data_IF_786881395169
#
_entry.id   IF_786881395169
#
_cell.length_a   1.000
_cell.length_b   1.000
_cell.length_c   1.000
_cell.angle_alpha   90.00
_cell.angle_beta   90.00
_cell.angle_gamma   90.00
#
_symmetry.space_group_name_H-M   'P 1'
#
loop_
_entity.id
_entity.type
_entity.pdbx_description
1 polymer ?
#
# COMPACT_ATOMS: atom_id res chain seq x y z
N UNK A 1 -13.76 -8.65 38.19
CA UNK A 1 -14.76 -9.27 36.94
C UNK A 1 -13.35 -8.37 35.76
N UNK A 2 -13.72 -9.58 34.84
CA UNK A 2 -13.19 -9.57 33.52
C UNK A 2 -13.33 -8.10 33.05
N UNK A 3 -11.87 -7.98 32.01
CA UNK A 3 -12.10 -6.54 31.56
C UNK A 3 -13.19 -6.77 30.08
N UNK A 4 -13.65 -6.04 29.38
CA UNK A 4 -14.52 -6.16 27.97
C UNK A 4 -13.11 -6.53 27.02
N UNK A 5 -12.13 -6.31 26.95
CA UNK A 5 -10.63 -6.61 26.46
C UNK A 5 -10.81 -8.71 26.55
N UNK A 6 -10.59 -8.49 27.99
CA UNK A 6 -10.49 -10.35 28.02
C UNK A 6 -11.82 -11.10 27.88
N UNK A 7 -12.94 -10.61 28.04
CA UNK A 7 -14.10 -11.06 27.42
C UNK A 7 -14.16 -10.97 25.44
N UNK A 8 -13.48 -10.69 24.98
CA UNK A 8 -13.42 -10.17 23.43
C UNK A 8 -12.48 -11.44 22.97
N UNK A 9 -11.18 -11.00 24.07
CA UNK A 9 -10.17 -12.58 23.40
C UNK A 9 -10.85 -13.92 23.68
N UNK A 10 -11.57 -13.81 24.68
CA UNK A 10 -12.04 -15.58 25.15
C UNK A 10 -12.97 -15.52 24.03
N UNK A 11 -13.80 -14.64 23.80
CA UNK A 11 -14.60 -14.92 22.83
C UNK A 11 -13.85 -15.65 21.26
N UNK A 12 -13.25 -14.51 20.64
CA UNK A 12 -12.09 -15.06 19.92
C UNK A 12 -11.61 -16.55 20.22
N UNK A 13 -11.20 -16.73 21.07
CA UNK A 13 -10.66 -18.16 21.17
C UNK A 13 -11.59 -19.59 21.19
N UNK A 14 -12.77 -19.31 21.79
CA UNK A 14 -14.00 -19.89 21.91
C UNK A 14 -14.73 -20.38 20.18
N UNK A 15 -14.29 -19.57 19.47
CA UNK A 15 -14.83 -19.88 17.93
C UNK A 15 -13.74 -20.14 17.59
N UNK A 16 -12.27 -19.99 17.43
CA UNK A 16 -11.48 -20.84 17.23
C UNK A 16 -11.65 -22.25 17.48
N UNK A 17 -11.86 -22.45 18.56
CA UNK A 17 -11.69 -23.42 19.16
C UNK A 17 -12.83 -24.85 18.43
N UNK A 18 -12.47 -25.55 17.31
CA UNK A 18 -13.53 -26.32 16.52
C UNK A 18 -13.79 -27.56 17.60
N UNK A 19 -13.47 -28.10 18.78
CA UNK A 19 -14.62 -28.92 19.53
C UNK A 19 -15.78 -28.30 20.28
N UNK A 20 -15.81 -26.93 20.11
CA UNK A 20 -17.02 -26.27 20.86
C UNK A 20 -17.80 -25.61 19.58
N UNK A 21 -17.48 -26.06 18.15
CA UNK A 21 -18.82 -26.07 17.45
C UNK A 21 -19.86 -26.72 17.45
N UNK A 22 -20.90 -26.30 16.78
CA UNK A 22 -22.75 -26.47 17.79
C UNK A 22 -23.02 -26.21 18.85
N UNK A 23 -22.20 -25.85 20.25
CA UNK A 23 -22.37 -25.80 21.25
C UNK A 23 -22.93 -24.11 21.51
N UNK A 24 -23.54 -23.93 22.52
CA UNK A 24 -24.21 -22.56 22.59
C UNK A 24 -23.35 -21.36 22.86
N UNK A 25 -22.22 -21.63 23.62
CA UNK A 25 -21.21 -20.44 23.66
C UNK A 25 -20.60 -20.57 22.70
N UNK A 26 -20.42 -21.03 21.71
CA UNK A 26 -19.97 -20.95 20.24
C UNK A 26 -20.93 -19.86 19.67
N UNK A 27 -22.36 -20.11 19.89
CA UNK A 27 -23.32 -18.98 19.26
C UNK A 27 -23.07 -17.82 19.96
N UNK A 28 -23.07 -18.09 21.26
CA UNK A 28 -22.99 -16.86 22.11
C UNK A 28 -21.88 -16.01 21.96
N UNK A 29 -20.26 -16.59 21.77
CA UNK A 29 -19.45 -15.91 21.58
C UNK A 29 -19.87 -15.06 19.85
N UNK A 30 -19.87 -15.49 18.82
CA UNK A 30 -20.30 -15.36 17.57
C UNK A 30 -21.31 -14.34 17.52
N UNK A 31 -22.30 -14.02 18.30
CA UNK A 31 -22.98 -13.37 18.43
C UNK A 31 -22.73 -11.70 19.07
N UNK A 32 -21.93 -12.09 19.95
CA UNK A 32 -21.46 -11.04 20.77
C UNK A 32 -20.36 -10.24 20.00
N UNK A 33 -19.48 -11.01 19.18
CA UNK A 33 -18.41 -10.35 18.54
C UNK A 33 -19.14 -9.63 17.41
N UNK A 34 -20.50 -10.49 16.80
CA UNK A 34 -20.96 -9.30 15.95
C UNK A 34 -21.93 -7.73 16.17
N UNK A 35 -22.35 -8.06 17.59
CA UNK A 35 -22.92 -6.96 18.15
C UNK A 35 -21.46 -6.06 18.52
N UNK A 36 -20.24 -6.28 18.94
CA UNK A 36 -19.33 -5.17 18.65
C UNK A 36 -19.11 -4.98 17.64
N UNK A 37 -18.72 -5.26 16.80
CA UNK A 37 -18.62 -4.84 15.23
C UNK A 37 -19.64 -3.77 14.42
N UNK A 38 -20.95 -4.27 15.12
CA UNK A 38 -21.83 -3.41 14.45
C UNK A 38 -22.10 -2.57 15.43
N UNK A 39 -21.88 -2.45 16.85
CA UNK A 39 -21.52 -1.09 17.50
C UNK A 39 -20.38 -0.67 17.83
N UNK A 40 -19.54 -0.62 16.58
CA UNK A 40 -17.93 0.02 16.10
C UNK A 40 -17.63 1.56 16.80
N UNK A 41 -18.74 1.86 16.55
CA UNK A 41 -18.24 3.51 17.20
C UNK A 41 -18.19 3.72 19.39
N UNK A 42 -18.53 2.49 19.73
CA UNK A 42 -18.21 2.16 20.94
C UNK A 42 -17.51 0.93 21.31
N UNK A 43 -16.58 0.61 20.38
CA UNK A 43 -15.91 -0.79 20.36
C UNK A 43 -14.83 -0.47 20.30
N UNK A 44 -14.65 0.44 19.36
CA UNK A 44 -13.31 0.75 18.60
C UNK A 44 -11.82 0.81 19.63
N UNK A 45 -11.95 1.71 21.27
CA UNK A 45 -11.08 1.64 21.93
C UNK A 45 -10.44 0.08 22.28
N UNK A 46 -11.79 -0.33 22.54
CA UNK A 46 -11.28 -1.72 23.06
C UNK A 46 -10.14 -2.49 21.76
N UNK A 47 -11.03 -2.29 20.60
CA UNK A 47 -10.20 -2.92 19.55
C UNK A 47 -8.78 -2.49 19.57
N UNK A 48 -8.62 -0.92 19.58
CA UNK A 48 -7.01 -0.37 19.65
C UNK A 48 -6.00 -0.88 20.37
N UNK A 49 -6.85 -1.11 21.64
CA UNK A 49 -6.31 -1.68 22.77
C UNK A 49 -5.03 -3.18 22.41
N UNK A 50 -6.71 -4.03 21.84
CA UNK A 50 -6.08 -5.31 21.61
C UNK A 50 -5.12 -5.14 20.45
N UNK A 51 -5.24 -4.15 19.40
CA UNK A 51 -4.56 -4.09 18.14
C UNK A 51 -3.03 -3.96 18.46
N UNK A 52 -2.75 -2.80 19.47
CA UNK A 52 -1.31 -2.17 19.78
C UNK A 52 -0.98 -2.81 20.88
N UNK A 53 -1.17 -3.83 21.63
CA UNK A 53 -1.15 -4.46 22.97
C UNK A 53 0.31 -4.90 22.75
N UNK A 54 1.32 -5.18 23.71
CA UNK A 54 2.60 -5.51 23.81
C UNK A 54 2.83 -6.44 24.89
N UNK A 55 3.28 -7.02 25.16
CA UNK A 55 3.93 -8.09 26.14
C UNK A 55 5.12 -7.17 27.16
N UNK A 56 5.60 -7.52 28.29
CA UNK A 56 6.60 -6.71 29.24
C UNK A 56 7.29 -6.42 28.60
N UNK A 57 7.86 -7.02 27.56
CA UNK A 57 9.37 -6.88 27.10
C UNK A 57 9.11 -5.66 25.89
N UNK A 58 7.71 -4.95 25.71
CA UNK A 58 7.60 -3.89 24.69
C UNK A 58 7.81 -4.04 23.16
N UNK A 59 8.05 -5.59 22.76
CA UNK A 59 8.45 -5.64 21.67
C UNK A 59 7.57 -6.73 20.96
N UNK A 60 7.08 -7.49 21.71
CA UNK A 60 6.54 -8.80 21.49
C UNK A 60 4.98 -8.20 21.42
N UNK A 61 3.73 -8.66 20.16
CA UNK A 61 2.34 -8.66 20.08
C UNK A 61 1.84 -9.49 21.69
N UNK A 62 1.15 -8.75 22.25
CA UNK A 62 0.87 -9.32 23.32
C UNK A 62 -0.10 -10.42 23.00
N UNK A 63 -1.17 -10.42 21.72
CA UNK A 63 -2.38 -10.91 21.31
C UNK A 63 -1.70 -11.67 19.52
N UNK A 64 -2.48 -12.68 19.40
CA UNK A 64 -1.95 -13.44 18.57
C UNK A 64 -2.95 -13.11 17.19
N UNK A 65 -2.44 -13.04 15.91
CA UNK A 65 -3.37 -12.48 14.49
C UNK A 65 -4.58 -12.59 14.53
N UNK A 66 -5.23 -13.44 14.61
CA UNK A 66 -6.91 -13.84 15.13
C UNK A 66 -7.49 -12.45 15.93
N UNK A 67 -6.71 -12.30 17.15
CA UNK A 67 -7.63 -11.07 18.03
C UNK A 67 -7.20 -9.80 17.29
N UNK A 68 -5.61 -9.66 16.34
CA UNK A 68 -5.37 -8.20 16.09
C UNK A 68 -6.06 -7.94 14.84
N UNK A 69 -6.59 -9.23 14.41
CA UNK A 69 -7.33 -8.86 12.48
C UNK A 69 -8.58 -8.90 13.00
N UNK A 70 -9.11 -9.11 14.11
CA UNK A 70 -10.69 -9.02 14.34
C UNK A 70 -10.74 -7.40 15.20
N UNK A 71 -9.71 -7.18 15.65
CA UNK A 71 -9.08 -5.42 16.04
C UNK A 71 -9.41 -4.77 14.94
N UNK A 72 -8.57 -4.98 13.70
CA UNK A 72 -8.60 -4.03 12.30
C UNK A 72 -9.79 -4.39 11.82
N UNK A 73 -10.63 -4.78 12.08
CA UNK A 73 -11.62 -5.16 11.45
C UNK A 73 -12.89 -3.86 12.29
N UNK A 74 -12.92 -4.19 13.56
CA UNK A 74 -13.88 -3.30 14.44
C UNK A 74 -13.32 -1.59 14.35
N UNK A 75 -12.14 -1.67 14.15
CA UNK A 75 -11.15 -0.33 13.76
C UNK A 75 -11.75 0.55 12.21
N UNK A 76 -11.76 -0.28 10.95
CA UNK A 76 -12.25 -0.33 9.79
C UNK A 76 -13.50 0.00 9.67
N UNK A 77 -14.58 -0.64 10.16
CA UNK A 77 -16.27 -0.67 10.57
C UNK A 77 -16.08 1.12 11.15
N UNK A 78 -15.22 0.82 12.16
CA UNK A 78 -16.06 2.36 12.87
C UNK A 78 -15.23 3.60 11.90
N UNK A 79 -14.47 3.04 11.25
CA UNK A 79 -13.86 4.34 10.52
C UNK A 79 -14.35 5.05 9.49
N UNK A 80 -15.22 3.48 8.61
CA UNK A 80 -15.56 3.65 7.38
C UNK A 80 -17.32 4.19 7.79
N UNK A 81 -17.47 4.27 8.76
CA UNK A 81 -18.98 4.72 9.58
C UNK A 81 -18.42 6.30 9.33
N UNK A 82 -17.25 6.64 10.19
CA UNK A 82 -16.70 7.92 10.55
C UNK A 82 -16.61 9.03 9.19
N UNK A 83 -16.05 8.02 8.69
CA UNK A 83 -15.96 8.82 6.79
C UNK A 83 -17.09 8.81 6.49
N UNK A 84 -18.33 8.47 6.20
CA UNK A 84 -19.46 8.84 5.93
C UNK A 84 -20.20 9.76 6.97
N UNK A 85 -20.00 9.82 8.18
CA UNK A 85 -21.15 10.49 9.41
C UNK A 85 -20.27 11.57 9.90
N UNK A 86 -19.22 11.72 9.36
CA UNK A 86 -18.28 13.15 9.90
C UNK A 86 -17.40 12.81 10.30
N UNK A 87 -16.53 13.94 10.96
CA UNK A 87 -15.18 14.04 11.60
C UNK A 87 -15.23 13.73 12.35
N UNK A 88 -14.00 12.68 13.00
CA UNK A 88 -13.77 12.13 14.03
C UNK A 88 -13.52 13.42 15.49
N UNK A 89 -14.06 13.17 16.54
CA UNK A 89 -13.08 14.12 17.50
C UNK A 89 -11.98 14.18 18.01
N UNK A 90 -11.35 15.71 18.03
CA UNK A 90 -9.87 15.99 17.85
C UNK A 90 -8.96 14.74 18.49
N UNK A 91 -9.55 15.00 20.05
CA UNK A 91 -8.72 13.67 20.64
C UNK A 91 -8.55 12.31 20.35
N UNK A 92 -9.89 11.44 19.60
CA UNK A 92 -9.90 10.47 19.10
C UNK A 92 -8.56 10.37 18.46
N UNK A 93 -9.05 11.27 17.16
CA UNK A 93 -7.88 11.98 16.28
C UNK A 93 -6.13 11.23 16.62
N UNK A 94 -5.94 12.12 17.78
CA UNK A 94 -5.04 12.15 18.23
C UNK A 94 -4.32 10.81 18.92
N UNK A 95 -5.58 10.36 19.61
CA UNK A 95 -5.22 8.74 19.97
C UNK A 95 -4.75 7.89 18.76
N UNK A 96 -5.58 7.53 17.81
CA UNK A 96 -5.31 7.05 16.79
C UNK A 96 -4.08 7.21 16.17
N UNK A 97 -3.68 8.61 15.91
CA UNK A 97 -2.85 8.90 15.26
C UNK A 97 -1.49 8.41 15.83
N UNK A 98 -1.52 8.20 17.24
CA UNK A 98 -0.01 7.91 18.37
C UNK A 98 -0.16 6.84 18.42
N UNK A 99 -1.37 5.93 18.69
CA UNK A 99 -1.28 4.87 18.90
C UNK A 99 -0.95 3.97 17.68
N UNK A 100 -1.35 4.10 16.15
CA UNK A 100 -1.16 3.59 14.95
C UNK A 100 0.57 4.36 14.22
N UNK A 101 0.91 5.21 14.69
CA UNK A 101 2.35 5.85 14.58
C UNK A 101 3.19 5.06 15.12
N UNK A 102 3.13 5.11 16.20
CA UNK A 102 3.89 4.09 17.80
C UNK A 102 4.06 2.53 16.85
N UNK A 103 3.04 1.57 16.47
CA UNK A 103 3.35 0.59 15.96
C UNK A 103 4.13 0.41 14.73
N UNK A 104 3.72 1.42 13.66
CA UNK A 104 4.60 1.71 12.60
C UNK A 104 5.94 1.45 12.72
N UNK A 105 6.16 2.58 14.13
CA UNK A 105 7.78 2.49 14.32
C UNK A 105 8.26 1.02 14.75
N UNK A 106 7.25 0.46 16.00
CA UNK A 106 8.29 -1.17 16.61
C UNK A 106 8.04 -1.99 15.67
N UNK A 107 7.11 -2.25 14.69
CA UNK A 107 6.77 -3.52 13.59
C UNK A 107 7.21 -3.07 12.52
N UNK A 108 7.29 -1.75 12.08
CA UNK A 108 8.25 -1.70 10.07
C UNK A 108 9.26 -0.74 11.00
N UNK A 109 9.64 -0.20 11.59
CA UNK A 109 10.66 0.49 11.03
C UNK A 109 12.02 0.10 12.14
N UNK A 110 11.25 -0.79 13.28
CA UNK A 110 12.78 -1.67 14.14
C UNK A 110 11.95 -3.41 14.50
N UNK A 111 10.88 -3.48 13.74
CA UNK A 111 10.57 -4.95 13.63
C UNK A 111 10.89 -6.22 12.33
N UNK A 112 9.74 -6.65 12.48
CA UNK A 112 10.31 -7.90 11.70
C UNK A 112 9.11 -7.50 10.34
N UNK A 113 7.99 -6.37 10.65
CA UNK A 113 6.88 -5.72 9.58
C UNK A 113 5.38 -6.38 9.69
N UNK A 114 4.84 -7.64 10.71
CA UNK A 114 4.23 -8.90 10.39
C UNK A 114 4.73 -9.74 9.87
N UNK A 115 5.88 -10.18 9.66
CA UNK A 115 6.63 -11.46 8.81
C UNK A 115 5.96 -12.62 8.73
N UNK A 116 5.16 -12.81 10.24
CA UNK A 116 4.29 -14.12 10.29
C UNK A 116 2.73 -14.05 10.03
N UNK A 117 2.60 -12.81 9.51
CA UNK A 117 1.05 -12.70 9.41
C UNK A 117 0.84 -11.26 8.56
N UNK A 118 0.98 -11.90 6.91
CA UNK A 118 1.15 -10.81 5.85
C UNK A 118 -0.61 -9.70 5.85
N UNK A 119 -1.23 -10.89 6.10
CA UNK A 119 -2.70 -10.54 5.70
C UNK A 119 -3.39 -9.19 7.07
N UNK A 120 -2.05 -9.32 8.34
CA UNK A 120 -2.30 -7.89 8.85
C UNK A 120 -1.40 -6.47 8.06
N UNK A 121 -0.40 -7.08 7.40
CA UNK A 121 -0.17 -5.76 6.76
C UNK A 121 -0.96 -5.23 6.10
N UNK A 122 -2.04 -5.91 5.05
CA UNK A 122 -3.29 -5.68 4.04
C UNK A 122 -4.25 -4.73 4.69
N UNK A 123 -4.76 -5.61 6.11
CA UNK A 123 -5.90 -4.93 7.04
C UNK A 123 -4.76 -3.50 7.32
N UNK A 124 -4.28 -3.25 8.12
CA UNK A 124 -3.61 -2.54 8.80
C UNK A 124 -3.43 -1.19 7.49
N UNK A 125 -2.90 -1.33 6.26
CA UNK A 125 -3.11 -0.20 5.67
C UNK A 125 -4.02 0.26 5.35
N UNK A 126 -5.11 -0.82 4.93
CA UNK A 126 -6.29 0.14 5.01
C UNK A 126 -6.82 0.98 5.87
N UNK A 127 -6.45 0.14 7.53
CA UNK A 127 -7.03 1.06 8.25
C UNK A 127 -6.66 2.57 8.50
N UNK A 128 -5.34 2.19 8.61
CA UNK A 128 -4.60 3.84 8.45
C UNK A 128 -4.98 4.69 7.01
N UNK A 129 -5.36 4.30 6.20
CA UNK A 129 -5.73 4.96 4.61
C UNK A 129 -7.30 5.55 5.25
N UNK A 130 -8.20 4.71 6.01
CA UNK A 130 -9.38 4.96 6.35
C UNK A 130 -9.36 6.44 7.32
N UNK A 131 -8.75 6.35 8.11
CA UNK A 131 -7.69 7.29 9.28
C UNK A 131 -7.57 8.81 8.36
N UNK A 132 -6.58 8.39 7.42
CA UNK A 132 -6.06 9.16 6.57
C UNK A 132 -7.69 10.33 5.47
N UNK A 133 -8.62 9.35 5.67
CA UNK A 133 -9.55 9.87 4.61
C UNK A 133 -10.13 11.08 5.56
N UNK A 134 -10.50 10.32 6.36
CA UNK A 134 -11.75 11.07 7.82
C UNK A 134 -10.84 12.35 8.68
N UNK A 135 -9.35 12.21 8.28
CA UNK A 135 -8.36 13.40 9.29
C UNK A 135 -8.00 13.97 8.61
N UNK A 136 -7.30 13.97 7.11
CA UNK A 136 -5.99 14.98 6.72
C UNK A 136 -6.92 16.14 6.39
N UNK A 137 -7.36 16.62 5.90
CA UNK A 137 -8.42 17.86 5.22
C UNK A 137 -7.82 18.88 6.64
N UNK A 138 -8.36 18.77 7.77
CA UNK A 138 -8.50 19.29 8.75
C UNK A 138 -7.74 18.94 10.33
N UNK A 139 -7.01 17.81 10.55
CA UNK A 139 -6.53 17.20 11.67
C UNK A 139 -5.58 16.50 11.77
N UNK A 140 -5.06 16.05 10.32
CA UNK A 140 -3.97 15.41 10.47
C UNK A 140 -2.86 15.72 9.15
N UNK A 141 -2.95 17.09 8.62
CA UNK A 141 -2.59 17.39 7.33
C UNK A 141 -0.95 17.39 7.08
N UNK A 142 0.16 16.75 8.17
CA UNK A 142 1.12 16.34 8.41
C UNK A 142 1.59 15.08 8.14
N UNK A 143 0.52 14.31 7.53
CA UNK A 143 0.16 13.05 7.33
C UNK A 143 1.52 12.32 6.74
N UNK A 144 1.60 12.98 5.38
CA UNK A 144 2.55 12.44 4.65
C UNK A 144 4.41 12.79 5.33
N UNK A 145 4.13 13.68 6.00
CA UNK A 145 5.91 14.29 6.16
C UNK A 145 6.06 13.43 7.67
N UNK A 146 5.06 12.90 8.68
CA UNK A 146 5.23 12.13 9.15
C UNK A 146 5.31 10.68 8.86
N UNK A 147 4.93 10.16 7.92
CA UNK A 147 5.15 8.56 6.79
C UNK A 147 6.97 8.37 6.59
N UNK A 148 7.16 10.04 5.87
CA UNK A 148 8.46 10.19 4.78
C UNK A 148 9.41 10.26 6.18
N UNK A 149 9.07 10.24 7.66
CA UNK A 149 10.57 10.39 8.48
C UNK A 149 10.50 9.21 9.58
N UNK A 150 9.88 8.23 8.70
CA UNK A 150 9.97 6.91 8.85
C UNK A 150 11.11 6.11 7.44
N UNK A 151 10.56 6.55 6.30
CA UNK A 151 11.45 5.99 5.43
C UNK A 151 12.83 5.91 5.97
N UNK A 152 13.65 6.74 6.53
CA UNK A 152 15.28 6.78 6.53
C UNK A 152 15.11 6.34 8.02
N UNK A 153 16.25 4.92 8.88
CA UNK A 153 16.51 5.48 10.02
C UNK A 153 17.48 6.24 10.29
N UNK A 154 17.28 6.55 11.81
CA UNK A 154 18.16 7.98 12.46
C UNK A 154 19.31 7.61 11.82
N UNK A 155 20.06 8.44 11.05
CA UNK A 155 21.89 8.41 10.85
C UNK A 155 22.77 8.02 11.56
N UNK A 156 23.00 6.43 12.24
CA UNK A 156 24.11 6.46 12.92
C UNK A 156 25.26 6.33 12.69
N UNK A 157 25.93 5.93 11.35
CA UNK A 157 27.14 5.65 10.47
C UNK A 157 27.48 6.08 9.03
N UNK A 158 26.19 7.21 8.61
CA UNK A 158 26.21 7.24 7.27
C UNK A 158 24.82 7.61 6.47
N UNK A 159 25.22 7.18 4.88
CA UNK A 159 23.59 7.82 4.63
C UNK A 159 23.04 5.94 4.00
N UNK A 160 22.70 6.08 5.45
CA UNK A 160 21.58 4.42 5.55
C UNK A 160 20.82 4.47 4.06
N UNK A 161 20.45 3.11 3.93
CA UNK A 161 19.36 2.89 2.67
C UNK A 161 17.99 3.32 3.15
N UNK A 162 17.14 3.53 2.15
CA UNK A 162 15.78 3.37 2.60
C UNK A 162 15.24 2.38 3.65
N UNK A 163 14.64 2.43 4.45
CA UNK A 163 13.88 0.78 5.11
C UNK A 163 13.21 0.38 4.16
N UNK A 164 13.33 -0.89 3.74
CA UNK A 164 12.08 -1.76 2.60
C UNK A 164 11.19 -1.95 3.37
N UNK A 165 11.08 -2.41 4.83
CA UNK A 165 9.36 -2.60 5.22
C UNK A 165 8.61 -1.83 5.43
N UNK A 166 9.47 -0.22 6.11
CA UNK A 166 8.13 1.06 5.62
C UNK A 166 8.05 1.48 4.33
N UNK A 167 9.15 1.21 3.60
CA UNK A 167 8.83 1.73 1.98
C UNK A 167 7.53 0.67 1.09
N UNK A 168 7.79 -0.59 1.61
CA UNK A 168 6.62 -1.35 1.36
C UNK A 168 5.09 -1.11 1.73
N UNK A 169 5.14 -0.58 2.71
CA UNK A 169 4.16 -0.10 3.42
C UNK A 169 3.90 1.38 2.95
N UNK A 170 4.61 2.37 3.01
CA UNK A 170 4.33 3.46 1.98
C UNK A 170 3.61 2.96 0.40
N UNK A 171 3.83 2.45 0.08
CA UNK A 171 3.62 1.81 -0.96
C UNK A 171 2.32 1.57 -1.18
N UNK A 172 2.06 0.51 -0.41
CA UNK A 172 0.42 0.05 0.05
C UNK A 172 -0.30 1.14 0.51
N UNK A 173 0.10 2.15 1.25
CA UNK A 173 -0.62 3.30 1.45
C UNK A 173 -1.31 4.10 0.16
N UNK A 174 0.03 4.36 -0.59
CA UNK A 174 -0.12 5.55 -1.88
C UNK A 174 -0.64 4.47 -2.97
N UNK A 175 -1.02 3.05 -2.81
CA UNK A 175 -1.88 2.24 -3.56
C UNK A 175 -3.63 2.01 -2.84
N UNK A 176 -3.83 2.20 -1.47
CA UNK A 176 -4.90 2.30 -1.25
C UNK A 176 -5.61 3.78 -0.89
N UNK A 177 -4.87 4.79 -0.83
CA UNK A 177 -5.32 5.97 -1.05
C UNK A 177 -5.80 6.41 -2.29
N UNK A 178 -4.94 5.67 -3.79
CA UNK A 178 -5.19 6.09 -4.66
C UNK A 178 -6.43 5.27 -5.01
N UNK A 179 -6.91 4.05 -4.94
CA UNK A 179 -7.91 3.33 -4.93
C UNK A 179 -9.56 4.07 -4.49
N UNK A 180 -9.34 4.27 -3.20
CA UNK A 180 -10.32 5.52 -2.75
C UNK A 180 -10.48 6.55 -3.31
N UNK A 181 -9.58 7.18 -3.65
CA UNK A 181 -9.84 9.03 -4.36
C UNK A 181 -10.27 8.84 -5.38
N UNK A 182 -9.35 8.23 -6.56
CA UNK A 182 -9.01 7.94 -8.09
C UNK A 182 -9.68 6.87 -8.75
N UNK A 183 -10.21 5.79 -8.06
CA UNK A 183 -10.30 4.29 -8.98
C UNK A 183 -11.63 4.62 -9.68
N UNK A 184 -11.89 4.38 -10.57
CA UNK A 184 -13.65 4.47 -10.86
C UNK A 184 -14.41 3.57 -10.90
N UNK A 185 -13.45 2.07 -11.12
CA UNK A 185 -14.14 1.00 -10.58
C UNK A 185 -14.95 0.66 -9.61
N UNK A 186 -13.84 1.18 -8.71
CA UNK A 186 -14.42 1.55 -7.12
C UNK A 186 -15.80 2.24 -6.66
N UNK A 187 -15.12 3.27 -7.16
CA UNK A 187 -16.36 4.28 -7.21
C UNK A 187 -17.70 3.61 -7.69
N UNK A 188 -17.76 2.82 -9.35
CA UNK A 188 -19.15 2.70 -9.53
C UNK A 188 -19.76 1.95 -9.12
N UNK A 189 -18.66 0.75 -8.19
CA UNK A 189 -19.15 -0.50 -7.74
C UNK A 189 -19.60 -0.21 -6.17
N UNK A 190 -19.43 1.27 -6.07
CA UNK A 190 -20.42 1.44 -4.16
C UNK A 190 -21.29 2.49 -4.75
N UNK A 191 -22.20 2.47 -3.44
CA UNK A 191 -23.61 3.20 -3.39
C UNK A 191 -22.96 4.55 -3.53
N UNK A 192 -23.72 5.33 -4.41
CA UNK A 192 -23.49 7.19 -4.83
C UNK A 192 -23.29 7.16 -3.32
N UNK A 193 -22.65 8.42 -3.07
CA UNK A 193 -22.69 9.64 -1.84
C UNK A 193 -21.91 10.89 -2.27
N UNK A 194 -22.71 11.59 -2.50
CA UNK A 194 -22.52 12.95 -2.87
C UNK A 194 -21.14 13.41 -2.07
N UNK A 195 -21.45 13.36 -0.71
CA UNK A 195 -20.94 13.79 0.88
C UNK A 195 -18.73 13.22 0.39
N UNK A 196 -19.22 11.75 0.08
CA UNK A 196 -18.02 11.02 -0.12
C UNK A 196 -17.10 11.74 -1.50
N UNK A 197 -17.82 11.63 -2.32
CA UNK A 197 -17.47 12.12 -3.89
C UNK A 197 -16.60 13.51 -3.78
N UNK A 198 -17.78 14.33 -2.93
CA UNK A 198 -16.90 15.80 -2.74
C UNK A 198 -15.71 15.67 -1.78
N UNK A 199 -15.58 14.68 -0.90
CA UNK A 199 -14.89 15.02 -0.23
C UNK A 199 -13.33 14.19 -1.00
N UNK A 200 -13.49 12.94 -1.47
CA UNK A 200 -12.84 12.49 -2.22
C UNK A 200 -12.15 13.46 -3.60
N UNK A 201 -12.97 13.78 -3.90
CA UNK A 201 -12.30 15.54 -4.74
C UNK A 201 -11.66 16.48 -4.21
N UNK A 202 -11.83 16.60 -3.12
CA UNK A 202 -10.83 17.66 -2.10
C UNK A 202 -9.70 17.13 -1.91
N UNK A 203 -10.10 15.90 -0.86
CA UNK A 203 -8.36 15.30 -0.94
C UNK A 203 -7.82 15.16 -2.06
N UNK A 204 -8.08 14.34 -3.40
CA UNK A 204 -7.17 14.40 -4.32
C UNK A 204 -6.95 15.31 -4.85
N UNK A 205 -7.27 17.20 -4.63
CA UNK A 205 -6.97 18.37 -4.87
C UNK A 205 -5.45 18.83 -3.84
N UNK A 206 -5.80 18.24 -2.86
CA UNK A 206 -5.22 18.75 -1.70
C UNK A 206 -3.79 17.61 -1.95
N UNK A 207 -3.65 16.48 -2.48
CA UNK A 207 -2.48 16.04 -2.50
C UNK A 207 -1.87 16.21 -3.65
N UNK A 208 -2.53 17.06 -4.90
CA UNK A 208 -1.98 17.06 -6.12
C UNK A 208 -1.26 18.33 -6.02
N UNK A 209 -1.95 19.60 -4.67
CA UNK A 209 -1.42 20.86 -4.73
C UNK A 209 0.09 20.78 -3.71
N UNK A 210 0.09 19.54 -2.85
CA UNK A 210 1.08 19.76 -1.67
C UNK A 210 1.97 18.56 -1.77
N UNK A 211 1.56 17.54 -2.00
CA UNK A 211 2.42 16.48 -1.88
C UNK A 211 2.40 15.40 -2.43
N UNK A 212 1.74 15.32 -4.41
CA UNK A 212 2.29 14.81 -5.31
C UNK A 212 4.09 15.07 -5.71
N UNK A 213 4.42 15.69 -5.46
CA UNK A 213 5.86 16.09 -5.97
C UNK A 213 6.81 14.81 -4.89
N UNK A 214 6.55 15.42 -3.78
CA UNK A 214 7.17 14.51 -2.66
C UNK A 214 6.95 12.84 -2.67
N UNK A 215 5.43 12.27 -2.76
CA UNK A 215 5.23 11.29 -3.16
C UNK A 215 6.30 10.84 -4.09
N UNK A 216 5.98 11.34 -5.27
CA UNK A 216 6.51 10.98 -6.60
C UNK A 216 7.92 10.92 -6.51
N UNK A 217 8.76 11.70 -5.75
CA UNK A 217 10.09 11.77 -5.99
C UNK A 217 10.58 10.45 -4.47
N UNK A 218 9.85 10.33 -3.60
CA UNK A 218 10.22 9.40 -2.67
C UNK A 218 9.75 7.86 -3.23
N UNK A 219 8.89 7.61 -4.00
CA UNK A 219 8.56 6.72 -5.13
C UNK A 219 9.79 6.13 -5.86
N UNK A 220 10.53 6.96 -6.96
CA UNK A 220 10.92 7.05 -7.81
C UNK A 220 12.59 6.64 -6.71
N UNK A 221 12.53 7.75 -5.98
CA UNK A 221 14.30 7.50 -5.27
C UNK A 221 14.35 5.86 -4.86
N UNK A 222 13.52 5.70 -4.16
CA UNK A 222 13.42 4.12 -3.41
C UNK A 222 13.12 2.78 -4.58
N UNK A 223 12.67 2.72 -5.50
CA UNK A 223 12.40 1.71 -6.27
C UNK A 223 13.82 1.61 -6.81
N UNK A 224 14.69 2.80 -7.43
CA UNK A 224 16.17 3.37 -8.46
C UNK A 224 16.87 2.67 -7.02
N UNK A 225 17.15 2.97 -5.45
CA UNK A 225 17.99 2.29 -4.89
C UNK A 225 17.50 0.81 -4.86
N UNK A 226 16.35 0.34 -5.12
CA UNK A 226 15.95 -1.10 -4.71
C UNK A 226 16.01 -1.89 -6.18
N UNK A 227 16.41 -1.10 -7.28
CA UNK A 227 17.06 -1.50 -8.69
C UNK A 227 18.59 -1.90 -8.60
N UNK A 228 18.84 -0.69 -8.19
CA UNK A 228 20.18 -1.03 -7.81
C UNK A 228 21.08 -1.93 -7.05
N UNK A 229 20.40 -2.09 -5.89
CA UNK A 229 20.69 -3.52 -4.93
C UNK A 229 20.32 -4.47 -5.87
N UNK A 230 19.04 -4.74 -6.24
CA UNK A 230 19.11 -6.24 -7.33
C UNK A 230 20.35 -6.31 -8.29
N UNK A 231 20.49 -5.03 -9.06
CA UNK A 231 21.63 -5.35 -10.10
C UNK A 231 23.07 -5.26 -9.68
N UNK A 232 23.31 -4.70 -8.29
CA UNK A 232 24.65 -5.13 -8.05
C UNK A 232 24.51 -6.69 -7.30
N UNK A 233 23.73 -7.31 -6.56
CA UNK A 233 23.62 -8.63 -6.54
C UNK A 233 23.80 -9.35 -7.67
N UNK A 234 23.12 -9.46 -8.50
CA UNK A 234 23.13 -9.57 -10.49
C UNK A 234 24.57 -9.82 -10.63
N UNK A 235 25.30 -8.26 -10.07
CA UNK A 235 26.79 -8.54 -11.27
C UNK A 235 27.36 -9.10 -10.05
N UNK A 236 27.64 -9.31 -8.43
CA UNK A 236 28.52 -9.50 -7.62
C UNK A 236 28.43 -11.53 -8.15
N UNK A 237 26.91 -11.68 -7.95
CA UNK A 237 26.41 -13.46 -8.30
C UNK A 237 25.66 -13.27 -9.34
N UNK A 238 25.84 -13.50 -10.73
CA UNK A 238 24.86 -14.03 -11.59
C UNK A 238 23.57 -15.32 -11.24
N UNK A 239 23.97 -15.99 -10.30
CA UNK A 239 23.08 -16.93 -9.79
C UNK A 239 22.55 -17.00 -8.53
N UNK A 240 22.87 -15.47 -8.17
CA UNK A 240 22.13 -15.45 -6.93
C UNK A 240 20.66 -15.14 -6.87
N UNK A 241 19.92 -16.48 -5.54
CA UNK A 241 18.42 -15.67 -5.40
C UNK A 241 18.33 -14.43 -4.55
N UNK A 242 18.04 -13.64 -5.57
CA UNK A 242 17.78 -12.31 -5.23
C UNK A 242 16.53 -12.58 -3.78
N UNK A 243 16.95 -11.60 -2.94
CA UNK A 243 16.26 -11.50 -1.65
C UNK A 243 14.35 -10.98 -1.90
N UNK A 244 13.51 -11.76 -1.49
CA UNK A 244 12.42 -12.07 -2.14
C UNK A 244 12.08 -10.35 -1.39
N UNK A 245 12.56 -9.91 -0.99
CA UNK A 245 12.40 -8.43 -0.05
C UNK A 245 12.67 -6.90 -1.21
N UNK A 246 13.90 -7.24 -2.14
CA UNK A 246 14.35 -6.56 -2.56
C UNK A 246 13.75 -6.51 -4.02
N UNK A 247 13.19 -7.75 -4.55
CA UNK A 247 12.05 -7.70 -5.65
C UNK A 247 10.82 -7.14 -4.80
N UNK A 248 10.29 -7.62 -4.18
CA UNK A 248 8.75 -6.81 -3.56
C UNK A 248 9.25 -4.96 -3.37
N UNK A 249 10.25 -4.44 -2.92
CA UNK A 249 10.02 -2.94 -2.91
C UNK A 249 10.15 -2.68 -4.32
N UNK A 250 10.65 -3.31 -5.50
CA UNK A 250 10.64 -2.41 -7.01
C UNK A 250 9.18 -3.06 -7.57
N UNK A 251 8.87 -3.95 -7.47
CA UNK A 251 7.46 -4.36 -8.07
C UNK A 251 6.39 -3.52 -7.36
N UNK A 252 6.49 -3.38 -6.22
CA UNK A 252 5.31 -2.85 -5.04
C UNK A 252 5.72 -1.24 -5.28
N UNK A 253 6.64 -0.77 -5.30
CA UNK A 253 7.24 0.62 -5.48
C UNK A 253 6.68 1.13 -6.96
N UNK A 254 6.86 0.39 -7.78
CA UNK A 254 6.46 0.70 -9.55
C UNK A 254 4.13 0.25 -9.55
N UNK A 255 4.37 -0.40 -8.72
CA UNK A 255 2.31 -0.36 -8.94
C UNK A 255 1.71 0.72 -8.24
N UNK A 256 2.65 1.29 -7.09
CA UNK A 256 1.93 2.27 -6.21
C UNK A 256 3.00 3.78 -7.31
N UNK A 257 3.60 3.37 -8.36
CA UNK A 257 3.85 5.14 -9.35
C UNK A 257 2.83 4.58 -9.99
N UNK A 258 2.20 3.36 -10.89
CA UNK A 258 1.46 3.26 -11.59
C UNK A 258 -0.17 4.03 -11.20
N UNK A 259 -0.74 3.55 -9.97
CA UNK A 259 -1.87 3.94 -9.05
C UNK A 259 -2.08 5.50 -9.64
N UNK A 260 -1.00 6.01 -9.13
CA UNK A 260 -1.11 7.76 -8.76
C UNK A 260 -1.13 8.59 -10.40
N UNK A 261 0.00 7.96 -11.45
CA UNK A 261 -0.16 8.82 -12.54
C UNK A 261 -1.16 9.19 -13.36
N UNK A 262 -2.24 8.27 -13.07
CA UNK A 262 -3.48 8.80 -14.13
C UNK A 262 -4.02 10.26 -13.36
N UNK A 263 -3.72 10.44 -11.90
CA UNK A 263 -4.74 11.58 -11.41
C UNK A 263 -3.35 12.83 -10.68
N UNK A 264 -2.25 12.51 -11.21
CA UNK A 264 -1.21 13.78 -10.57
C UNK A 264 -0.78 14.44 -11.95
N UNK A 265 -0.24 15.44 -12.20
CA UNK A 265 0.54 16.06 -12.80
C UNK A 265 1.61 15.26 -13.79
N UNK A 266 1.24 15.28 -15.29
CA UNK A 266 2.42 14.35 -16.42
C UNK A 266 3.72 15.07 -15.63
N UNK A 267 3.82 15.91 -15.44
CA UNK A 267 5.56 16.57 -15.69
C UNK A 267 6.14 15.94 -14.57
N UNK A 268 5.67 15.26 -13.61
CA UNK A 268 6.13 14.84 -12.25
C UNK A 268 6.67 13.68 -12.91
N UNK A 269 5.85 13.02 -13.49
CA UNK A 269 5.98 11.19 -13.80
C UNK A 269 6.94 11.52 -14.72
N UNK A 270 6.97 11.82 -16.22
CA UNK A 270 7.56 11.78 -17.17
C UNK A 270 9.05 13.21 -16.82
N UNK A 271 10.08 12.23 -16.85
CA UNK A 271 11.10 13.17 -16.59
C UNK A 271 12.20 12.82 -16.85
N UNK A 272 13.16 12.99 -17.56
CA UNK A 272 14.79 13.00 -17.71
C UNK A 272 15.09 11.87 -16.81
N UNK A 273 14.73 11.56 -15.31
CA UNK A 273 15.53 10.53 -14.93
C UNK A 273 14.20 9.91 -14.64
N UNK A 274 12.86 9.79 -14.60
CA UNK A 274 11.79 8.60 -14.45
C UNK A 274 11.70 7.71 -16.03
N UNK A 275 12.20 7.85 -16.72
CA UNK A 275 12.17 7.55 -18.32
C UNK A 275 12.98 6.26 -18.52
N UNK A 276 14.29 6.60 -18.60
CA UNK A 276 15.61 5.37 -17.51
C UNK A 276 15.26 4.47 -17.16
N UNK A 277 14.71 4.98 -16.02
CA UNK A 277 14.39 3.95 -15.09
C UNK A 277 13.27 3.05 -15.07
N UNK A 278 12.36 3.30 -15.96
CA UNK A 278 11.12 2.80 -15.87
C UNK A 278 11.59 1.82 -17.14
N UNK A 279 12.27 2.16 -18.75
CA UNK A 279 12.87 1.53 -19.83
C UNK A 279 13.32 0.58 -18.63
N UNK A 280 14.50 0.29 -17.77
CA UNK A 280 15.59 -0.32 -16.94
C UNK A 280 14.60 -1.54 -16.28
N UNK A 281 13.39 -0.64 -15.94
CA UNK A 281 12.45 -2.44 -15.22
C UNK A 281 11.45 -2.90 -16.18
N UNK A 282 11.77 -2.24 -17.16
CA UNK A 282 10.56 -3.09 -18.63
C UNK A 282 11.53 -4.12 -19.01
N UNK A 283 12.96 -4.07 -18.92
CA UNK A 283 13.97 -5.12 -19.25
C UNK A 283 14.36 -5.86 -18.07
N UNK A 284 14.05 -5.64 -16.81
CA UNK A 284 14.20 -6.79 -15.87
C UNK A 284 14.07 -8.33 -16.59
N UNK A 285 14.63 -8.88 -15.28
CA UNK A 285 14.22 -10.55 -16.02
C UNK A 285 13.33 -10.95 -14.87
N UNK A 286 13.01 -10.33 -13.87
CA UNK A 286 11.57 -10.63 -13.24
C UNK A 286 10.86 -10.50 -13.96
N UNK A 287 9.56 -11.17 -13.75
CA UNK A 287 8.44 -10.88 -14.65
C UNK A 287 7.66 -9.92 -13.85
N UNK A 288 7.14 -10.29 -12.96
CA UNK A 288 6.23 -9.55 -11.72
C UNK A 288 6.88 -7.51 -11.78
N UNK A 289 7.93 -7.29 -11.81
CA UNK A 289 8.34 -5.78 -11.84
C UNK A 289 8.41 -5.44 -13.17
N UNK A 290 8.50 -6.23 -14.79
CA UNK A 290 8.17 -6.33 -15.85
C UNK A 290 6.75 -6.02 -16.08
N UNK A 291 5.77 -6.89 -15.54
CA UNK A 291 4.46 -6.54 -15.69
C UNK A 291 3.91 -5.30 -15.05
N UNK A 292 4.52 -4.78 -13.64
CA UNK A 292 3.96 -3.65 -13.36
C UNK A 292 4.39 -2.43 -14.04
N UNK A 293 5.83 -2.71 -14.79
CA UNK A 293 6.17 -1.54 -15.59
C UNK A 293 5.39 -1.36 -17.24
N UNK A 294 4.71 -1.74 -17.54
CA UNK A 294 3.84 -2.42 -18.74
C UNK A 294 2.67 -1.46 -18.19
N UNK A 295 2.39 -1.95 -17.18
CA UNK A 295 1.03 -1.00 -16.85
C UNK A 295 1.28 0.54 -16.54
N UNK A 296 2.09 0.50 -15.95
CA UNK A 296 2.64 1.67 -15.80
C UNK A 296 3.34 3.02 -16.67
N UNK A 297 3.59 1.95 -18.00
CA UNK A 297 3.59 2.86 -18.98
C UNK A 297 2.63 2.96 -19.68
N UNK A 298 1.22 1.62 -19.90
CA UNK A 298 -0.19 1.89 -19.88
C UNK A 298 -0.92 3.07 -19.72
N UNK A 299 -0.24 3.89 -18.31
CA UNK A 299 -1.40 4.54 -17.46
C UNK A 299 -0.68 5.77 -17.82
N UNK A 300 1.01 5.49 -18.46
CA UNK A 300 1.04 7.16 -18.95
C UNK A 300 0.92 7.37 -20.67
N UNK A 301 0.87 6.08 -21.22
CA UNK A 301 0.44 6.33 -22.42
C UNK A 301 -1.58 6.27 -22.70
N UNK A 302 -2.10 6.10 -21.66
CA UNK A 302 -3.49 6.09 -21.71
C UNK A 302 -4.03 7.58 -21.41
N UNK A 303 -2.87 8.24 -20.17
CA UNK A 303 -3.29 9.31 -20.18
C UNK A 303 -4.24 10.23 -20.37
N UNK A 304 -4.84 11.10 -20.43
CA UNK A 304 -5.87 12.60 -20.81
C UNK A 304 -5.01 13.50 -20.80
N UNK A 305 -4.45 13.99 -21.97
CA UNK A 305 -3.84 15.09 -21.55
C UNK A 305 -4.61 16.45 -22.38
N UNK A 306 -4.37 17.92 -21.88
CA UNK A 306 -5.42 19.08 -21.73
C UNK A 306 -5.61 19.42 -23.02
N UNK A 307 -3.83 19.05 -23.72
CA UNK A 307 -3.99 19.76 -24.90
C UNK A 307 -3.32 18.60 -26.17
N UNK A 308 -3.75 18.26 -26.52
CA UNK A 308 -3.71 17.20 -27.90
C UNK A 308 -2.23 17.41 -28.79
N UNK A 309 -1.33 18.82 -28.74
CA UNK A 309 0.51 18.34 -28.63
C UNK A 309 1.15 18.07 -27.84
N UNK A 310 0.60 18.40 -26.44
CA UNK A 310 1.31 17.76 -25.67
C UNK A 310 1.41 16.14 -25.42
N UNK A 311 0.47 15.57 -25.84
CA UNK A 311 0.32 13.89 -26.31
C UNK A 311 1.18 13.44 -27.64
N UNK A 312 1.42 14.28 -28.86
CA UNK A 312 2.38 14.02 -29.50
C UNK A 312 3.77 14.18 -28.95
N UNK A 313 3.98 15.10 -28.16
CA UNK A 313 4.97 15.65 -27.58
C UNK A 313 5.25 14.11 -26.47
N UNK A 314 4.72 14.09 -25.53
CA UNK A 314 4.74 12.92 -24.55
C UNK A 314 4.96 11.49 -25.76
N UNK A 315 4.52 10.89 -26.68
CA UNK A 315 4.75 9.67 -27.33
C UNK A 315 6.22 10.13 -27.98
N UNK A 316 6.72 11.00 -28.52
CA UNK A 316 7.92 11.43 -29.03
C UNK A 316 8.97 10.99 -27.49
N UNK A 317 8.82 12.25 -26.92
CA UNK A 317 9.73 11.83 -25.60
C UNK A 317 10.11 10.59 -25.17
N UNK A 318 8.85 9.61 -24.66
CA UNK A 318 9.20 8.95 -24.27
C UNK A 318 9.61 7.43 -25.40
N UNK A 319 9.49 7.74 -26.67
CA UNK A 319 10.01 6.88 -28.06
C UNK A 319 10.03 5.21 -28.12
N UNK A 320 8.81 5.01 -27.46
CA UNK A 320 8.41 3.96 -27.44
C UNK A 320 8.72 2.36 -28.24
N UNK A 321 8.86 2.78 -29.20
CA UNK A 321 8.75 1.72 -30.58
C UNK A 321 10.09 1.27 -30.71
N UNK A 322 11.28 1.89 -30.50
CA UNK A 322 12.29 1.25 -30.42
C UNK A 322 12.71 -0.15 -29.47
N UNK A 323 11.84 0.45 -28.15
CA UNK A 323 12.01 -0.31 -26.99
C UNK A 323 11.35 -1.72 -27.36
N UNK A 324 9.92 -1.20 -27.53
CA UNK A 324 9.51 -2.37 -27.83
C UNK A 324 9.85 -3.30 -29.05
N UNK A 325 9.99 -3.00 -29.84
CA UNK A 325 10.31 -3.79 -31.25
C UNK A 325 11.08 -4.79 -30.76
N UNK A 326 12.51 -4.08 -29.91
CA UNK A 326 13.92 -4.60 -29.21
C UNK A 326 13.64 -5.69 -28.33
N UNK A 327 12.27 -5.33 -27.88
CA UNK A 327 12.53 -6.34 -26.34
C UNK A 327 11.02 -7.84 -27.39
N UNK A 328 10.35 -7.72 -28.19
CA UNK A 328 9.73 -8.09 -28.93
C UNK A 328 10.48 -9.51 -29.12
N UNK A 329 11.77 -8.66 -30.45
CA UNK A 329 12.68 -9.59 -31.03
C UNK A 329 13.04 -10.39 -29.74
N UNK A 330 13.54 -10.22 -28.45
CA UNK A 330 14.12 -10.54 -27.53
C UNK A 330 13.48 -12.04 -27.15
N UNK A 331 12.07 -11.71 -26.57
CA UNK A 331 11.16 -12.43 -26.12
C UNK A 331 10.47 -13.47 -27.91
N UNK A 332 11.01 -13.71 -28.67
CA UNK A 332 10.37 -14.04 -30.25
C UNK A 332 12.10 -15.20 -30.18
N UNK A 333 12.90 -14.47 -29.87
CA UNK A 333 14.18 -15.33 -29.57
C UNK A 333 14.17 -16.73 -28.54
N UNK A 334 14.05 -15.92 -27.10
CA UNK A 334 13.39 -17.18 -26.07
C UNK A 334 12.31 -18.32 -26.17
N UNK A 335 11.40 -17.60 -27.27
CA UNK A 335 10.14 -18.60 -27.05
C UNK A 335 11.01 -19.57 -27.89
N UNK A 336 11.82 -19.72 -28.69
CA UNK A 336 11.96 -20.57 -29.67
C UNK A 336 12.57 -21.65 -28.91
N UNK A 337 13.60 -21.14 -27.26
CA UNK A 337 14.11 -22.08 -26.56
C UNK A 337 13.28 -22.55 -25.37
N UNK A 338 12.68 -21.64 -24.46
CA UNK A 338 11.49 -22.18 -23.44
C UNK A 338 10.18 -21.69 -24.14
N UNK A 339 9.25 -22.22 -24.01
CA UNK A 339 7.64 -21.74 -24.43
C UNK A 339 7.17 -21.61 -22.83
N UNK A 340 7.11 -20.35 -22.41
CA UNK A 340 6.35 -20.47 -21.05
C UNK A 340 5.02 -19.67 -20.59
N UNK A 341 4.31 -19.46 -20.21
CA UNK A 341 3.19 -18.72 -19.97
C UNK A 341 3.27 -17.36 -19.40
N UNK A 342 4.56 -17.46 -18.92
CA UNK A 342 5.24 -16.17 -18.35
C UNK A 342 5.31 -15.00 -19.57
N UNK A 343 6.29 -16.17 -20.79
CA UNK A 343 6.37 -14.88 -21.54
C UNK A 343 5.38 -14.51 -22.71
N UNK A 344 4.07 -15.74 -22.43
CA UNK A 344 3.18 -14.84 -23.43
C UNK A 344 2.37 -13.78 -22.72
N UNK A 345 2.33 -13.49 -21.11
CA UNK A 345 1.59 -12.84 -20.34
C UNK A 345 2.13 -11.09 -20.22
N UNK A 346 3.60 -11.23 -20.42
CA UNK A 346 4.39 -10.39 -20.71
C UNK A 346 4.63 -9.91 -22.36
N UNK A 347 4.08 -10.48 -23.38
CA UNK A 347 4.10 -10.18 -24.52
C UNK A 347 2.77 -9.33 -24.76
N UNK A 348 1.85 -10.20 -24.27
CA UNK A 348 0.14 -9.42 -24.18
C UNK A 348 0.09 -8.33 -22.88
N UNK A 349 0.83 -7.92 -22.54
CA UNK A 349 1.61 -6.58 -21.65
C UNK A 349 2.20 -5.89 -22.43
N UNK A 350 2.76 -6.02 -23.32
CA UNK A 350 3.60 -5.41 -24.07
C UNK A 350 2.55 -4.51 -25.34
N UNK A 351 1.82 -5.49 -26.12
CA UNK A 351 0.71 -5.02 -26.92
C UNK A 351 -0.28 -4.21 -26.34
N UNK A 352 -0.41 -4.24 -25.05
CA UNK A 352 -1.38 -2.96 -24.42
C UNK A 352 -0.66 -1.15 -24.89
N UNK A 353 0.47 -1.23 -24.87
CA UNK A 353 1.17 -0.04 -24.38
C UNK A 353 0.90 0.39 -25.93
#
# INVERSE_FOLDING_TARGET
MSTPEEQIVQAIHVLNDYALQGQPIHAQAFEFLNKLRAESAHSWRYALSLFVATNDDGRTRRYGPDVRMFALNVLNDFLEFRNSSGNLPDEDVALLREQLLTYLRMEYLYGPAEGSANYIRNKFSLTLTLLFLVSYEKQWSTFFDDIFTLLKPPPESGAEPFNKHVSIFFFRLVLEISSEVADQVLKNARAFSAERMARDGRIRDLIRSNEAAKINTAVLAIVLEGKQTIDRQRAENPDAIIAPLDEEVVDTGIRAFASYVPWIDINLTVTPDSIPLLFSLLADPDLAIRLATCTALQKIVTKGLKVASDKLKLLQVLSLTPVIDQLEAQTLASRAVSPGDDLESFREALARI
#
